data_IF_796492429993
#
_entry.id   IF_796492429993
#
_cell.length_a   1.000
_cell.length_b   1.000
_cell.length_c   1.000
_cell.angle_alpha   90.00
_cell.angle_beta   90.00
_cell.angle_gamma   90.00
#
_symmetry.space_group_name_H-M   'P 1'
#
loop_
_entity.id
_entity.type
_entity.pdbx_description
1 polymer ?
#
# COMPACT_ATOMS: atom_id res chain seq x y z
N UNK A 1 -0.50 -20.32 -7.57
CA UNK A 1 0.17 -19.39 -6.41
C UNK A 1 2.03 -19.94 -6.73
N UNK A 2 2.77 -19.25 -7.39
CA UNK A 2 4.00 -19.47 -7.55
C UNK A 2 4.51 -17.98 -8.30
N UNK A 3 5.92 -18.50 -7.75
CA UNK A 3 6.86 -17.79 -9.49
C UNK A 3 6.91 -18.84 -10.07
N UNK A 4 6.64 -18.14 -11.66
CA UNK A 4 6.46 -19.18 -12.77
C UNK A 4 7.87 -19.83 -12.83
N UNK A 5 9.09 -19.10 -13.04
CA UNK A 5 10.31 -19.64 -13.22
C UNK A 5 10.69 -20.81 -12.19
N UNK A 6 10.15 -20.80 -10.70
CA UNK A 6 10.56 -21.27 -9.94
C UNK A 6 9.58 -22.71 -9.64
N UNK A 7 8.90 -22.96 -9.78
CA UNK A 7 7.53 -23.92 -9.61
C UNK A 7 6.49 -24.01 -10.29
N UNK A 8 6.20 -22.66 -10.89
CA UNK A 8 4.87 -22.44 -11.93
C UNK A 8 4.99 -23.08 -13.50
N UNK A 9 5.72 -23.36 -13.85
CA UNK A 9 6.44 -23.50 -14.97
C UNK A 9 5.90 -25.17 -15.30
N UNK A 10 6.08 -25.87 -14.01
CA UNK A 10 5.94 -27.57 -13.84
C UNK A 10 4.38 -27.93 -14.23
N UNK A 11 3.22 -26.86 -13.27
CA UNK A 11 2.11 -26.59 -13.58
C UNK A 11 1.91 -26.97 -14.95
N UNK A 12 2.25 -25.84 -16.00
CA UNK A 12 1.49 -25.72 -17.16
C UNK A 12 2.35 -26.98 -18.21
N UNK A 13 3.31 -27.82 -18.09
CA UNK A 13 3.71 -29.13 -18.22
C UNK A 13 2.79 -30.34 -17.77
N UNK A 14 2.55 -30.22 -16.68
CA UNK A 14 1.58 -31.23 -16.22
C UNK A 14 0.32 -31.64 -17.02
N UNK A 15 -0.42 -30.19 -16.63
CA UNK A 15 -1.66 -29.65 -17.62
C UNK A 15 -1.47 -30.00 -19.49
N UNK A 16 -0.51 -30.01 -19.87
CA UNK A 16 -0.54 -30.42 -21.10
C UNK A 16 -0.53 -31.34 -21.46
N UNK A 17 0.41 -32.62 -20.37
CA UNK A 17 0.61 -34.18 -20.16
C UNK A 17 -0.55 -34.76 -20.26
N UNK A 18 -1.54 -33.89 -18.94
CA UNK A 18 -2.99 -34.45 -18.98
C UNK A 18 -3.97 -34.00 -19.62
N UNK A 19 -3.28 -33.43 -20.84
CA UNK A 19 -4.72 -33.06 -22.11
C UNK A 19 -5.35 -31.71 -21.16
N UNK A 20 -4.98 -31.06 -20.34
CA UNK A 20 -6.34 -30.56 -19.48
C UNK A 20 -6.70 -29.51 -20.15
N UNK A 21 -8.49 -29.01 -20.36
CA UNK A 21 -8.60 -27.85 -21.10
C UNK A 21 -8.85 -26.89 -20.11
N UNK A 22 -7.44 -26.25 -20.29
CA UNK A 22 -7.21 -24.70 -19.26
C UNK A 22 -6.42 -23.80 -19.74
N UNK A 23 -7.07 -22.17 -19.64
CA UNK A 23 -5.51 -21.27 -19.50
C UNK A 23 -5.19 -20.84 -18.79
N UNK A 24 -3.81 -20.64 -19.01
CA UNK A 24 -2.55 -20.47 -17.73
C UNK A 24 -2.56 -18.56 -17.85
N UNK A 25 -3.03 -17.75 -17.39
CA UNK A 25 -2.71 -16.32 -16.77
C UNK A 25 -1.35 -16.18 -16.28
N UNK A 26 0.02 -15.94 -17.25
CA UNK A 26 1.30 -15.57 -16.84
C UNK A 26 1.07 -13.94 -16.45
N UNK A 27 1.35 -13.63 -15.52
CA UNK A 27 1.80 -12.12 -15.15
C UNK A 27 3.09 -11.84 -14.85
N UNK A 28 3.15 -11.19 -16.11
CA UNK A 28 5.03 -11.31 -16.50
C UNK A 28 5.23 -9.58 -16.14
N UNK A 29 5.90 -9.19 -14.62
CA UNK A 29 5.82 -7.71 -13.94
C UNK A 29 7.81 -7.50 -13.79
N UNK A 30 8.14 -7.91 -14.55
CA UNK A 30 9.73 -8.21 -14.54
C UNK A 30 10.81 -8.35 -12.85
N UNK A 31 9.72 -8.60 -12.32
CA UNK A 31 10.38 -8.67 -10.26
C UNK A 31 9.23 -9.72 -9.89
N UNK A 32 9.66 -10.07 -8.70
CA UNK A 32 9.59 -11.74 -8.09
C UNK A 32 8.55 -10.77 -7.10
N UNK A 33 6.97 -11.15 -7.21
CA UNK A 33 5.55 -10.47 -6.66
C UNK A 33 6.26 -10.08 -5.56
N UNK A 34 6.65 -11.39 -4.49
CA UNK A 34 6.47 -11.77 -2.70
C UNK A 34 8.16 -10.75 -2.74
N UNK A 35 9.21 -10.28 -3.33
CA UNK A 35 10.16 -9.69 -2.52
C UNK A 35 10.40 -8.10 -2.50
N UNK A 36 9.47 -7.49 -2.98
CA UNK A 36 9.46 -5.91 -3.30
C UNK A 36 10.41 -5.33 -4.55
N UNK A 37 10.43 -6.15 -5.39
CA UNK A 37 10.98 -5.81 -6.65
C UNK A 37 12.32 -5.97 -6.99
N UNK A 38 12.62 -7.57 -6.77
CA UNK A 38 13.89 -8.04 -6.79
C UNK A 38 13.72 -9.26 -8.28
N UNK A 39 14.84 -9.10 -9.25
CA UNK A 39 14.78 -9.99 -10.15
C UNK A 39 14.49 -11.03 -10.17
N UNK A 40 13.51 -11.93 -11.01
CA UNK A 40 13.33 -13.30 -10.87
C UNK A 40 14.67 -14.34 -11.78
N UNK A 41 15.54 -14.68 -10.69
CA UNK A 41 16.70 -15.68 -11.20
C UNK A 41 15.86 -16.78 -12.57
N UNK A 42 16.99 -16.43 -13.36
CA UNK A 42 16.57 -17.07 -14.16
C UNK A 42 15.00 -17.08 -15.06
N UNK A 43 14.85 -15.83 -15.33
CA UNK A 43 13.57 -15.36 -16.17
C UNK A 43 13.98 -14.82 -17.16
N UNK A 44 12.95 -15.51 -18.21
CA UNK A 44 13.07 -15.47 -19.90
C UNK A 44 12.31 -14.44 -19.90
N UNK A 45 13.00 -13.36 -21.01
CA UNK A 45 12.56 -12.42 -21.46
C UNK A 45 10.93 -13.18 -22.54
N UNK A 46 10.02 -12.36 -22.28
CA UNK A 46 8.62 -12.67 -22.80
C UNK A 46 8.71 -13.33 -24.33
N UNK A 47 9.52 -13.13 -25.12
CA UNK A 47 9.51 -13.84 -25.96
C UNK A 47 10.08 -15.28 -26.35
N UNK A 48 10.88 -15.37 -25.30
CA UNK A 48 11.51 -16.43 -24.97
C UNK A 48 10.70 -17.65 -24.52
N UNK A 49 9.87 -16.99 -23.25
CA UNK A 49 9.05 -17.77 -22.67
C UNK A 49 7.85 -17.81 -23.92
N UNK A 50 7.56 -17.31 -24.59
CA UNK A 50 6.44 -17.76 -25.89
C UNK A 50 6.83 -19.07 -26.32
N UNK A 51 8.08 -19.28 -26.92
CA UNK A 51 8.71 -20.39 -27.15
C UNK A 51 8.59 -21.49 -26.04
N UNK A 52 9.34 -21.37 -25.55
CA UNK A 52 9.23 -22.16 -23.84
C UNK A 52 7.73 -22.70 -23.79
N UNK A 53 6.91 -22.13 -23.66
CA UNK A 53 5.47 -22.37 -23.47
C UNK A 53 4.90 -23.54 -24.77
N UNK A 54 5.46 -22.65 -26.00
CA UNK A 54 5.02 -23.63 -27.37
C UNK A 54 5.58 -24.94 -27.46
N UNK A 55 7.21 -25.06 -26.80
CA UNK A 55 7.44 -26.24 -27.04
C UNK A 55 6.72 -27.18 -25.92
N UNK A 56 6.07 -26.76 -25.25
CA UNK A 56 5.88 -27.82 -23.69
C UNK A 56 4.26 -28.20 -24.20
N UNK A 57 3.72 -27.60 -25.38
CA UNK A 57 2.35 -28.18 -26.59
C UNK A 57 1.16 -27.14 -26.14
N UNK A 58 1.93 -25.92 -25.46
CA UNK A 58 0.61 -24.66 -25.38
C UNK A 58 0.14 -24.82 -26.34
N UNK A 59 -1.24 -25.17 -26.91
CA UNK A 59 -1.95 -24.72 -28.27
C UNK A 59 -1.76 -22.97 -28.44
N UNK A 60 -2.58 -22.71 -27.54
CA UNK A 60 -2.46 -20.89 -28.07
C UNK A 60 -2.01 -19.87 -27.22
N UNK A 61 -1.55 -18.88 -27.73
CA UNK A 61 -0.36 -18.02 -26.82
C UNK A 61 -1.00 -16.81 -26.85
N UNK A 62 -1.04 -15.68 -26.58
CA UNK A 62 -1.31 -14.16 -26.51
C UNK A 62 -1.06 -13.65 -25.25
N UNK A 63 -0.10 -12.55 -26.39
CA UNK A 63 0.87 -12.03 -24.92
C UNK A 63 -0.14 -10.53 -24.94
N UNK A 64 -0.41 -10.04 -23.69
CA UNK A 64 -1.11 -8.22 -23.75
C UNK A 64 -0.21 -7.49 -23.06
N UNK A 65 -0.02 -6.55 -23.50
CA UNK A 65 0.47 -5.18 -22.83
C UNK A 65 -0.01 -3.71 -23.30
N UNK A 66 0.40 -3.16 -22.05
CA UNK A 66 0.44 -1.69 -22.04
C UNK A 66 0.96 -1.03 -23.63
N UNK A 67 2.06 -1.46 -23.87
CA UNK A 67 2.79 -0.93 -25.15
C UNK A 67 3.42 -2.16 -26.22
N UNK A 68 2.20 -2.55 -26.92
CA UNK A 68 2.62 -3.20 -27.92
C UNK A 68 3.30 -3.24 -29.18
N UNK A 69 3.84 -2.27 -29.29
CA UNK A 69 4.59 -1.59 -30.37
C UNK A 69 5.83 -1.68 -29.84
N UNK A 70 6.32 -1.74 -28.29
CA UNK A 70 7.53 -1.72 -27.70
C UNK A 70 8.63 -2.92 -28.06
N UNK A 71 7.87 -4.06 -28.93
CA UNK A 71 9.08 -5.14 -29.19
C UNK A 71 9.34 -4.49 -30.70
N UNK A 72 10.30 -4.63 -30.78
CA UNK A 72 11.20 -4.89 -32.16
C UNK A 72 10.75 -5.71 -33.21
N UNK A 73 10.37 -5.38 -34.60
CA UNK A 73 10.01 -6.38 -35.71
C UNK A 73 10.65 -7.20 -35.58
N UNK A 74 12.12 -7.29 -35.51
CA UNK A 74 13.22 -8.73 -35.67
C UNK A 74 13.06 -9.42 -33.69
N UNK A 75 11.91 -9.40 -33.08
CA UNK A 75 11.69 -10.33 -32.00
C UNK A 75 11.20 -11.08 -32.65
N UNK A 76 11.71 -12.85 -32.34
CA UNK A 76 11.33 -14.14 -32.59
C UNK A 76 10.20 -14.41 -31.60
N UNK A 77 8.80 -14.33 -32.27
CA UNK A 77 8.06 -15.24 -31.36
C UNK A 77 7.65 -16.33 -31.48
N UNK A 78 6.93 -17.41 -30.77
CA UNK A 78 6.67 -18.43 -30.91
C UNK A 78 5.90 -18.72 -32.21
N UNK A 79 5.06 -19.77 -33.01
CA UNK A 79 4.36 -19.46 -33.76
C UNK A 79 2.76 -19.19 -33.16
N UNK A 80 2.22 -18.47 -34.57
CA UNK A 80 0.69 -18.00 -33.94
C UNK A 80 0.39 -17.42 -32.31
N UNK A 81 1.70 -16.72 -31.88
CA UNK A 81 1.52 -15.57 -31.08
C UNK A 81 0.98 -14.41 -31.35
N UNK A 82 -0.23 -14.01 -30.89
CA UNK A 82 -1.00 -12.58 -31.08
C UNK A 82 -0.42 -11.58 -29.53
N UNK A 83 -0.23 -10.65 -30.18
CA UNK A 83 0.02 -9.31 -29.58
C UNK A 83 -1.00 -8.47 -29.49
N UNK A 84 -1.45 -8.31 -28.17
CA UNK A 84 -3.11 -7.36 -28.09
C UNK A 84 -2.36 -6.29 -26.71
N UNK A 85 -2.94 -5.57 -27.37
CA UNK A 85 -3.29 -4.26 -26.10
C UNK A 85 -4.79 -5.09 -24.73
N UNK A 86 -3.72 -4.63 -23.54
CA UNK A 86 -4.53 -4.92 -22.59
C UNK A 86 -5.75 -4.75 -22.71
N UNK A 87 -6.72 -3.54 -23.00
CA UNK A 87 -7.74 -3.59 -23.13
C UNK A 87 -8.49 -4.56 -23.52
N UNK A 88 -8.68 -5.49 -24.13
CA UNK A 88 -8.88 -6.40 -25.08
C UNK A 88 -8.42 -7.51 -24.05
N UNK A 89 -8.52 -7.59 -22.81
CA UNK A 89 -8.54 -8.35 -21.94
C UNK A 89 -9.13 -9.91 -21.99
N UNK A 90 -10.53 -9.03 -21.82
CA UNK A 90 -11.83 -9.61 -21.36
C UNK A 90 -12.04 -10.72 -23.01
N UNK A 91 -12.15 -9.93 -24.11
CA UNK A 91 -11.83 -10.45 -25.31
C UNK A 91 -11.12 -11.78 -25.42
N UNK A 92 -10.16 -11.33 -25.39
CA UNK A 92 -8.59 -12.37 -25.32
C UNK A 92 -8.80 -14.03 -24.09
N UNK A 93 -9.25 -13.80 -23.40
CA UNK A 93 -10.26 -14.44 -21.75
C UNK A 93 -11.04 -15.28 -22.59
N UNK A 94 -12.19 -14.71 -23.35
CA UNK A 94 -13.00 -15.20 -23.99
C UNK A 94 -12.28 -16.10 -25.46
N UNK A 95 -11.98 -15.97 -25.91
CA UNK A 95 -11.36 -16.58 -27.00
C UNK A 95 -10.39 -17.67 -26.73
N UNK A 96 -9.60 -17.47 -25.67
CA UNK A 96 -8.96 -18.16 -25.19
C UNK A 96 -9.65 -19.90 -24.18
N UNK A 97 -11.41 -19.32 -23.71
CA UNK A 97 -11.42 -20.42 -23.19
C UNK A 97 -12.12 -21.57 -24.10
N UNK A 98 -12.66 -20.95 -25.28
CA UNK A 98 -13.23 -22.34 -26.33
C UNK A 98 -12.21 -22.59 -27.09
N UNK A 99 -10.81 -22.66 -26.80
CA UNK A 99 -9.92 -23.29 -27.60
C UNK A 99 -9.49 -24.48 -26.85
N UNK A 100 -9.85 -25.95 -27.22
CA UNK A 100 -9.70 -26.87 -26.57
C UNK A 100 -8.08 -27.35 -26.04
N UNK A 101 -7.43 -28.07 -25.08
CA UNK A 101 -6.19 -28.44 -24.65
C UNK A 101 -5.47 -26.86 -23.51
N UNK A 102 -4.45 -27.35 -23.66
CA UNK A 102 -3.89 -25.78 -22.75
C UNK A 102 -3.55 -24.50 -23.21
N UNK A 103 -3.76 -23.55 -22.57
CA UNK A 103 -3.70 -22.10 -23.46
C UNK A 103 -2.86 -21.47 -22.33
N UNK A 104 -2.39 -20.11 -23.11
CA UNK A 104 -1.88 -19.33 -22.43
C UNK A 104 -2.03 -17.84 -22.06
N UNK A 105 -2.13 -16.92 -21.34
CA UNK A 105 -2.28 -15.25 -21.61
C UNK A 105 -1.41 -14.81 -21.01
N UNK A 106 -0.01 -14.50 -21.54
CA UNK A 106 0.88 -13.49 -21.05
C UNK A 106 0.91 -12.23 -20.88
N UNK A 107 0.81 -11.64 -19.70
CA UNK A 107 0.10 -10.26 -19.34
C UNK A 107 1.49 -9.85 -18.84
N UNK A 108 2.21 -9.08 -19.92
CA UNK A 108 3.55 -8.29 -19.69
C UNK A 108 3.39 -6.76 -19.67
N UNK A 109 3.27 -6.73 -18.30
CA UNK A 109 2.82 -5.25 -17.99
C UNK A 109 3.90 -5.21 -15.95
N UNK A 110 4.89 -4.43 -16.28
CA UNK A 110 5.32 -4.21 -14.66
C UNK A 110 4.38 -3.52 -13.75
N UNK A 111 4.88 -4.22 -12.42
CA UNK A 111 3.89 -3.70 -11.19
C UNK A 111 3.64 -2.71 -10.97
N UNK A 112 3.13 -2.00 -10.83
CA UNK A 112 2.83 -0.34 -10.20
C UNK A 112 3.73 -0.19 -9.30
N UNK A 113 4.23 -0.93 -8.12
CA UNK A 113 4.75 -0.38 -7.09
C UNK A 113 6.38 -0.02 -7.87
N UNK A 114 5.93 -0.91 -8.60
CA UNK A 114 7.93 -1.21 -9.31
C UNK A 114 8.12 0.25 -10.10
N UNK A 115 6.53 0.31 -11.01
CA UNK A 115 6.70 1.56 -11.73
C UNK A 115 7.16 2.71 -11.05
N UNK A 116 6.15 3.15 -9.50
CA UNK A 116 6.97 3.84 -8.91
C UNK A 116 8.05 4.14 -8.66
N UNK A 117 7.85 3.27 -7.29
CA UNK A 117 9.86 3.11 -7.08
C UNK A 117 11.05 3.48 -8.64
N UNK A 118 10.89 2.99 -9.36
CA UNK A 118 11.94 3.36 -10.45
C UNK A 118 11.58 4.56 -10.86
N UNK A 119 10.57 5.67 -11.18
CA UNK A 119 10.39 7.19 -11.06
C UNK A 119 10.94 7.67 -9.75
N UNK A 120 10.57 7.37 -8.70
CA UNK A 120 11.23 7.87 -7.44
C UNK A 120 12.56 7.75 -7.73
N UNK A 121 13.19 6.37 -7.89
CA UNK A 121 14.60 6.59 -7.92
C UNK A 121 15.36 7.10 -10.02
N UNK A 122 14.51 8.22 -10.55
CA UNK A 122 14.62 8.37 -11.54
C UNK A 122 15.01 7.28 -12.89
N UNK A 123 14.82 5.85 -12.51
CA UNK A 123 14.79 5.36 -13.22
C UNK A 123 13.75 5.24 -14.54
N UNK A 124 13.12 5.65 -14.15
CA UNK A 124 11.81 5.72 -15.22
C UNK A 124 11.60 6.98 -15.67
N UNK A 125 10.83 7.45 -16.59
CA UNK A 125 10.00 8.51 -17.07
C UNK A 125 8.78 9.20 -16.32
N UNK A 126 9.35 10.10 -15.50
CA UNK A 126 7.88 10.46 -14.92
C UNK A 126 6.97 11.19 -15.55
N UNK A 127 5.95 10.79 -15.87
CA UNK A 127 4.71 11.75 -16.28
C UNK A 127 4.26 13.22 -15.90
N UNK A 128 4.30 13.85 -16.61
CA UNK A 128 3.84 15.64 -16.19
C UNK A 128 2.40 15.81 -15.57
N UNK A 129 1.82 15.02 -16.18
CA UNK A 129 -0.28 15.38 -16.41
C UNK A 129 -0.38 14.68 -14.95
N UNK A 130 -1.58 15.77 -14.27
CA UNK A 130 -2.17 15.06 -13.23
C UNK A 130 -3.72 14.68 -13.34
N UNK A 131 -3.91 14.01 -12.97
CA UNK A 131 -5.94 13.81 -13.19
C UNK A 131 -6.08 14.12 -10.99
N UNK A 132 -7.44 14.99 -11.10
CA UNK A 132 -7.88 15.49 -10.44
C UNK A 132 -9.11 15.22 -10.40
N UNK A 133 -10.27 15.49 -9.39
CA UNK A 133 -11.63 15.21 -9.33
C UNK A 133 -12.01 16.28 -8.64
N UNK A 134 -13.03 17.39 -8.93
CA UNK A 134 -13.42 17.98 -8.70
C UNK A 134 -14.65 18.01 -7.71
N UNK A 135 -14.77 17.41 -6.11
CA UNK A 135 -15.37 16.72 -5.02
C UNK A 135 -16.64 18.01 -5.23
N UNK A 136 -16.89 18.96 -5.41
CA UNK A 136 -17.89 20.18 -5.86
C UNK A 136 -19.27 19.58 -7.31
N UNK A 137 -18.23 18.58 -7.81
CA UNK A 137 -19.27 18.44 -9.56
C UNK A 137 -19.21 16.85 -8.78
N UNK A 138 -18.02 16.23 -8.46
CA UNK A 138 -18.27 14.51 -8.11
C UNK A 138 -19.80 14.03 -7.75
N UNK A 139 -20.26 13.39 -8.47
CA UNK A 139 -21.76 12.60 -7.78
C UNK A 139 -21.36 11.36 -6.88
N UNK A 140 -20.19 10.78 -6.82
CA UNK A 140 -19.22 9.36 -5.93
C UNK A 140 -20.30 8.65 -6.98
N UNK A 141 -20.78 8.65 -8.35
CA UNK A 141 -21.41 7.27 -8.81
C UNK A 141 -20.19 5.90 -9.14
N UNK A 142 -19.39 6.58 -8.89
CA UNK A 142 -18.12 4.89 -8.67
C UNK A 142 -17.42 4.34 -10.05
N UNK A 143 -17.74 5.01 -11.39
CA UNK A 143 -17.52 4.66 -13.08
C UNK A 143 -16.12 4.74 -13.13
N UNK A 144 -15.65 5.76 -12.54
CA UNK A 144 -13.80 5.64 -12.88
C UNK A 144 -13.27 4.88 -11.96
N UNK A 145 -13.95 3.79 -10.58
CA UNK A 145 -13.19 3.24 -10.21
C UNK A 145 -13.55 1.61 -10.63
N UNK A 146 -14.34 1.45 -11.03
CA UNK A 146 -15.35 -0.09 -12.27
C UNK A 146 -14.47 -0.04 -13.16
N UNK A 147 -13.55 1.44 -14.17
CA UNK A 147 -13.14 1.48 -15.11
C UNK A 147 -11.44 1.37 -14.78
N UNK A 148 -11.11 1.48 -13.67
CA UNK A 148 -9.82 1.66 -13.26
C UNK A 148 -9.47 0.29 -13.00
N UNK A 149 -10.50 -0.17 -11.97
CA UNK A 149 -10.27 -1.16 -10.53
C UNK A 149 -8.78 -0.16 -9.75
N UNK A 150 -8.71 0.95 -9.81
CA UNK A 150 -7.54 1.68 -9.38
C UNK A 150 -7.64 2.03 -8.07
N UNK A 151 -6.77 1.87 -6.76
CA UNK A 151 -6.87 2.22 -5.40
C UNK A 151 -5.99 3.57 -5.05
N UNK A 152 -6.25 4.38 -6.25
CA UNK A 152 -5.89 5.83 -5.92
C UNK A 152 -7.13 6.40 -6.03
N UNK A 153 -8.19 5.58 -6.47
CA UNK A 153 -9.42 6.82 -7.09
C UNK A 153 -10.08 6.17 -5.68
N UNK A 154 -10.31 7.28 -4.77
CA UNK A 154 -10.68 6.52 -3.99
C UNK A 154 -11.83 7.61 -3.31
N UNK A 155 -13.13 6.83 -2.13
CA UNK A 155 -14.54 7.24 -1.91
C UNK A 155 -13.91 8.48 -0.73
N UNK A 156 -14.15 9.24 -0.62
CA UNK A 156 -14.24 10.17 0.33
C UNK A 156 -15.68 10.95 0.84
N UNK A 157 -15.81 10.85 2.19
CA UNK A 157 -16.65 11.85 2.95
C UNK A 157 -16.43 13.46 2.67
N UNK A 158 -17.23 14.05 1.86
CA UNK A 158 -17.82 15.84 2.17
C UNK A 158 -18.74 15.98 2.57
N UNK A 159 -18.89 17.36 3.08
CA UNK A 159 -20.09 17.86 2.97
C UNK A 159 -21.25 18.33 2.29
N UNK A 160 -20.72 17.84 0.55
CA UNK A 160 -21.48 17.10 -0.46
C UNK A 160 -22.14 16.00 -0.43
N UNK A 161 -21.42 14.82 0.68
CA UNK A 161 -21.74 13.83 0.94
C UNK A 161 -20.88 12.72 0.17
N UNK A 162 -20.82 11.40 0.17
CA UNK A 162 -20.23 10.64 -0.28
C UNK A 162 -19.31 11.54 -2.18
N UNK A 163 -18.34 11.49 -2.41
CA UNK A 163 -17.27 11.70 -3.52
C UNK A 163 -16.22 10.56 -3.90
N UNK A 164 -15.79 11.15 -4.69
CA UNK A 164 -14.62 10.48 -5.08
C UNK A 164 -13.30 11.07 -5.23
N UNK A 165 -11.73 10.94 -4.83
CA UNK A 165 -10.48 11.75 -5.00
C UNK A 165 -9.71 11.32 -6.09
N UNK A 166 -8.93 11.19 -6.75
CA UNK A 166 -7.57 11.12 -7.19
C UNK A 166 -6.52 10.82 -5.58
N UNK A 167 -6.00 9.90 -5.18
CA UNK A 167 -4.91 9.93 -4.22
C UNK A 167 -3.85 10.23 -4.87
N UNK A 168 -2.98 11.40 -5.28
CA UNK A 168 -2.03 11.30 -5.84
C UNK A 168 -0.85 11.18 -5.36
N UNK A 169 -0.14 10.70 -4.04
CA UNK A 169 0.61 10.23 -3.76
C UNK A 169 0.93 8.84 -3.99
N UNK A 170 -0.35 8.29 -3.82
CA UNK A 170 -0.18 6.70 -4.98
C UNK A 170 -0.99 6.19 -6.07
N UNK A 171 -0.77 7.48 -6.53
CA UNK A 171 -1.61 7.13 -8.43
C UNK A 171 -0.17 6.82 -9.29
N UNK A 172 -0.65 5.92 -9.81
CA UNK A 172 0.66 5.31 -10.77
C UNK A 172 0.58 5.77 -12.49
N UNK A 173 -0.79 7.25 -12.36
CA UNK A 173 -0.39 7.58 -13.27
C UNK A 173 -0.35 7.29 -14.93
N UNK A 174 -1.07 5.98 -14.92
CA UNK A 174 -1.62 5.03 -16.45
C UNK A 174 -3.12 5.65 -16.85
N UNK A 175 -4.18 6.77 -16.40
CA UNK A 175 -4.82 7.42 -16.71
C UNK A 175 -6.19 6.32 -17.22
N UNK A 176 -6.27 5.17 -16.30
CA UNK A 176 -7.14 4.54 -17.01
C UNK A 176 -8.75 4.91 -16.12
N UNK A 177 -8.79 5.47 -15.50
CA UNK A 177 -9.43 6.58 -14.85
C UNK A 177 -10.41 7.11 -15.51
N UNK A 178 -9.60 7.88 -16.61
CA UNK A 178 -10.38 9.08 -17.56
C UNK A 178 -11.08 8.02 -18.48
N UNK A 179 -11.12 6.61 -18.55
CA UNK A 179 -11.88 5.67 -19.40
C UNK A 179 -13.25 5.90 -18.63
N UNK A 180 -13.77 6.54 -17.83
CA UNK A 180 -14.73 6.48 -16.95
C UNK A 180 -15.38 8.01 -18.14
N UNK A 181 -16.24 8.05 -17.85
CA UNK A 181 -17.56 9.26 -18.45
C UNK A 181 -17.91 10.11 -16.92
N UNK A 182 -16.98 10.86 -16.70
CA UNK A 182 -17.20 12.00 -15.80
C UNK A 182 -16.84 13.51 -15.55
N UNK A 183 -18.00 14.23 -15.74
CA UNK A 183 -17.77 15.56 -15.70
C UNK A 183 -16.71 16.33 -14.73
N UNK A 184 -16.93 15.45 -13.85
CA UNK A 184 -15.84 16.10 -12.41
C UNK A 184 -14.00 16.12 -13.11
N UNK A 185 -13.71 15.44 -13.96
CA UNK A 185 -12.21 14.97 -14.00
C UNK A 185 -11.57 16.32 -14.46
N UNK A 186 -10.27 16.71 -13.99
CA UNK A 186 -9.48 17.79 -14.23
C UNK A 186 -8.65 17.40 -14.41
N UNK A 187 -7.49 17.39 -16.15
CA UNK A 187 -6.34 17.47 -16.44
C UNK A 187 -5.15 18.53 -16.16
N UNK A 188 -4.46 18.53 -15.32
CA UNK A 188 -3.52 19.66 -14.94
C UNK A 188 -1.94 19.06 -15.26
N UNK A 189 -1.35 19.86 -16.45
CA UNK A 189 -0.48 19.72 -16.74
C UNK A 189 0.53 21.14 -16.79
N UNK A 190 1.99 20.64 -15.79
CA UNK A 190 2.37 21.87 -15.34
C UNK A 190 2.93 22.67 -16.52
N UNK A 191 3.11 24.06 -16.95
CA UNK A 191 3.71 24.58 -18.08
C UNK A 191 5.62 24.70 -18.14
N UNK A 192 5.82 24.29 -16.78
CA UNK A 192 7.49 23.92 -16.61
C UNK A 192 7.15 22.59 -15.98
N UNK A 193 8.55 21.69 -16.04
CA UNK A 193 9.11 20.60 -15.47
C UNK A 193 8.66 21.25 -13.75
N UNK A 194 7.48 20.67 -12.83
CA UNK A 194 7.59 21.00 -11.86
C UNK A 194 9.16 21.54 -10.77
N UNK A 195 9.18 22.64 -10.51
CA UNK A 195 10.38 22.52 -9.26
C UNK A 195 10.51 22.01 -8.59
N UNK A 196 11.58 21.06 -7.99
CA UNK A 196 11.51 20.02 -7.14
C UNK A 196 11.37 20.51 -5.92
N UNK A 197 9.43 20.71 -5.23
CA UNK A 197 8.88 21.00 -4.21
C UNK A 197 9.25 20.63 -3.05
N UNK A 198 10.28 21.56 -2.41
CA UNK A 198 10.79 21.17 -0.88
C UNK A 198 9.83 20.60 -0.52
N UNK A 199 9.62 19.19 -0.32
CA UNK A 199 8.98 18.43 0.88
C UNK A 199 8.66 19.29 1.71
N UNK A 200 7.64 19.85 2.43
CA UNK A 200 7.90 19.73 4.20
C UNK A 200 7.74 19.12 5.01
N UNK A 201 9.14 19.55 6.00
CA UNK A 201 9.37 18.69 6.23
C UNK A 201 9.07 19.34 7.73
N UNK A 202 8.05 18.93 8.91
CA UNK A 202 7.69 19.03 9.99
C UNK A 202 8.82 18.73 10.76
N UNK A 203 9.69 19.77 11.29
CA UNK A 203 10.55 19.27 12.24
C UNK A 203 10.10 18.82 13.87
N UNK A 204 10.29 17.99 14.50
CA UNK A 204 10.88 17.88 15.70
C UNK A 204 11.87 18.09 16.19
N UNK A 205 12.51 19.20 16.57
CA UNK A 205 13.80 19.50 17.35
C UNK A 205 13.84 20.15 18.71
N UNK A 206 12.67 19.68 19.51
CA UNK A 206 12.42 20.02 21.25
C UNK A 206 12.68 18.49 21.57
N UNK A 207 13.66 18.24 22.57
CA UNK A 207 13.73 16.64 23.52
C UNK A 207 12.12 16.47 23.44
N UNK A 208 12.07 14.90 23.78
CA UNK A 208 10.91 14.58 24.09
C UNK A 208 11.33 13.47 24.85
N UNK A 209 10.09 13.17 26.30
CA UNK A 209 10.55 12.54 27.59
C UNK A 209 10.43 11.26 27.10
N UNK A 210 11.22 10.76 27.67
CA UNK A 210 11.12 9.26 27.56
C UNK A 210 10.47 8.54 28.43
N UNK A 211 9.84 7.47 27.43
CA UNK A 211 8.62 6.58 28.38
C UNK A 211 9.26 5.62 29.06
N UNK A 212 8.29 5.14 30.41
CA UNK A 212 8.47 3.88 31.40
C UNK A 212 7.66 2.73 30.08
N UNK A 213 8.82 1.57 30.32
CA UNK A 213 8.41 0.50 29.25
C UNK A 213 7.04 0.21 29.97
N UNK A 214 6.34 -0.43 29.44
CA UNK A 214 5.00 -1.21 29.21
C UNK A 214 4.53 -2.69 28.75
N UNK A 215 5.85 -3.52 28.20
CA UNK A 215 5.53 -4.57 27.64
C UNK A 215 7.00 -5.23 28.48
N UNK A 216 7.12 -6.54 27.96
CA UNK A 216 8.35 -7.02 28.54
C UNK A 216 9.69 -6.59 27.92
N UNK A 217 10.90 -6.87 28.52
CA UNK A 217 12.32 -6.85 27.55
C UNK A 217 12.31 -7.76 26.30
N UNK A 218 11.80 -8.86 26.80
CA UNK A 218 11.47 -10.32 25.44
C UNK A 218 10.31 -9.51 25.14
N UNK A 219 10.41 -9.15 23.69
CA UNK A 219 8.90 -8.51 23.64
C UNK A 219 8.39 -9.53 22.18
N UNK A 220 7.21 -9.60 21.78
CA UNK A 220 6.62 -9.56 20.82
C UNK A 220 6.21 -8.67 19.91
N UNK A 221 6.62 -8.02 18.95
CA UNK A 221 5.94 -7.02 18.00
C UNK A 221 5.05 -7.79 17.05
N UNK A 222 3.97 -7.86 16.82
CA UNK A 222 2.97 -8.21 15.77
C UNK A 222 2.74 -6.78 15.12
N UNK A 223 3.47 -6.89 13.59
CA UNK A 223 3.09 -5.71 12.85
C UNK A 223 2.37 -5.89 11.79
N UNK A 224 1.22 -5.12 11.51
CA UNK A 224 -0.14 -5.25 9.99
C UNK A 224 0.04 -3.97 9.33
N UNK A 225 -0.70 -4.25 8.25
CA UNK A 225 -0.93 -3.06 7.16
C UNK A 225 -1.21 -3.78 5.31
N UNK A 226 -0.99 -2.52 4.91
CA UNK A 226 -1.28 -3.04 3.62
C UNK A 226 0.17 -3.12 2.63
N UNK A 227 0.30 -3.79 1.19
CA UNK A 227 1.33 -4.05 1.19
C UNK A 227 1.73 -2.92 -0.17
N UNK A 228 3.09 -2.72 -0.06
CA UNK A 228 3.56 -1.63 -0.48
C UNK A 228 3.38 -0.56 0.25
N UNK A 229 3.27 -0.34 2.00
CA UNK A 229 3.24 1.48 2.28
C UNK A 229 4.17 0.98 3.42
N UNK A 230 4.99 -0.03 3.32
CA UNK A 230 6.28 0.07 4.11
C UNK A 230 6.28 -0.67 5.79
N UNK A 231 5.25 -1.36 5.73
CA UNK A 231 5.20 -2.60 7.02
C UNK A 231 6.47 -3.53 7.25
N UNK A 232 6.97 -4.12 5.90
CA UNK A 232 8.62 -4.62 5.95
C UNK A 232 9.37 -3.58 6.67
N UNK A 233 9.45 -2.66 6.02
CA UNK A 233 10.66 -1.78 6.39
C UNK A 233 10.77 -1.25 7.78
N UNK A 234 9.01 -1.12 8.48
CA UNK A 234 9.48 -0.69 9.79
C UNK A 234 10.02 -2.01 10.38
N UNK A 235 9.48 -3.08 9.72
CA UNK A 235 10.23 -4.55 10.49
C UNK A 235 11.62 -4.75 10.72
N UNK A 236 11.93 -3.82 9.18
CA UNK A 236 13.35 -3.95 9.41
C UNK A 236 14.78 -2.93 10.25
N UNK A 237 13.99 -1.98 10.44
CA UNK A 237 14.26 -0.86 11.04
C UNK A 237 14.54 -1.22 12.24
N UNK A 238 12.80 -1.46 13.24
CA UNK A 238 13.04 -2.06 14.12
C UNK A 238 13.88 -3.59 14.89
N UNK A 239 13.92 -4.24 13.87
CA UNK A 239 15.30 -5.60 14.27
C UNK A 239 16.49 -4.67 13.89
N UNK A 240 16.86 -4.18 13.09
CA UNK A 240 18.06 -3.36 12.87
C UNK A 240 18.46 -2.57 14.36
N UNK A 241 17.91 -2.12 15.26
CA UNK A 241 17.81 -1.00 15.98
C UNK A 241 17.78 -1.45 17.05
N UNK A 242 17.07 -3.22 17.25
CA UNK A 242 17.13 -4.09 18.25
C UNK A 242 18.72 -4.55 18.44
N UNK A 243 19.23 -4.79 17.13
CA UNK A 243 20.13 -5.34 17.17
C UNK A 243 21.73 -4.25 17.62
N UNK A 244 21.50 -3.07 17.16
CA UNK A 244 22.33 -1.76 17.97
C UNK A 244 21.89 -1.84 18.80
N UNK A 245 21.15 -1.91 19.81
CA UNK A 245 21.23 -2.11 21.19
C UNK A 245 22.10 -3.09 21.86
N UNK A 246 21.93 -4.00 21.33
CA UNK A 246 22.77 -5.50 21.77
C UNK A 246 21.47 -6.51 22.00
N UNK A 247 20.31 -6.53 21.39
CA UNK A 247 19.58 -7.76 21.92
C UNK A 247 19.33 -8.64 20.51
N UNK A 248 18.98 -9.57 20.65
CA UNK A 248 19.03 -10.86 19.61
C UNK A 248 17.40 -10.38 18.89
N UNK A 249 17.24 -11.03 17.49
CA UNK A 249 16.13 -10.42 17.13
C UNK A 249 15.78 -11.99 16.27
N UNK A 250 14.31 -12.56 15.99
CA UNK A 250 14.10 -13.05 14.82
C UNK A 250 12.90 -12.51 14.23
N UNK A 251 12.75 -12.04 12.89
CA UNK A 251 12.08 -11.75 12.17
C UNK A 251 11.38 -12.51 11.05
N UNK A 252 10.04 -12.46 10.65
CA UNK A 252 9.24 -13.16 9.44
C UNK A 252 8.14 -12.43 9.13
N UNK A 253 8.40 -11.81 7.89
CA UNK A 253 7.44 -11.02 6.91
C UNK A 253 6.72 -12.30 5.94
N UNK A 254 5.54 -12.03 6.16
CA UNK A 254 4.25 -12.66 5.59
C UNK A 254 3.79 -11.63 4.63
N UNK A 255 3.99 -11.74 3.33
CA UNK A 255 3.62 -10.60 2.27
C UNK A 255 2.47 -11.68 1.52
N UNK A 256 1.45 -11.00 1.63
CA UNK A 256 0.81 -11.95 0.28
C UNK A 256 0.81 -11.54 -0.99
N UNK A 257 0.08 -12.22 -1.71
CA UNK A 257 0.35 -12.30 -2.98
C UNK A 257 0.03 -10.25 -3.13
N UNK A 258 1.44 -10.38 -4.57
CA UNK A 258 1.60 -8.61 -5.35
C UNK A 258 0.15 -8.65 -5.74
N UNK A 259 -0.95 -8.11 -5.21
CA UNK A 259 -2.27 -7.60 -5.32
C UNK A 259 -2.36 -5.84 -4.33
N UNK A 260 -2.10 -4.70 -5.17
CA UNK A 260 -2.18 -3.48 -4.80
C UNK A 260 -3.31 -3.40 -3.55
N UNK A 261 -3.31 -3.28 -2.51
CA UNK A 261 -4.29 -3.90 -1.17
C UNK A 261 -4.03 -4.52 -0.54
N UNK A 262 -3.32 -5.84 -0.74
CA UNK A 262 -3.39 -6.99 0.38
C UNK A 262 -3.08 -6.88 1.55
N UNK A 263 -2.98 -7.66 2.39
CA UNK A 263 -2.53 -7.42 3.84
C UNK A 263 -1.31 -8.24 3.61
N UNK A 264 -0.34 -7.40 4.54
CA UNK A 264 1.04 -7.41 4.69
C UNK A 264 1.14 -7.93 6.78
N UNK A 265 1.91 -8.93 7.06
CA UNK A 265 2.11 -8.97 7.96
C UNK A 265 3.30 -9.57 8.74
N UNK A 266 4.02 -8.60 9.85
CA UNK A 266 5.63 -9.15 10.30
C UNK A 266 5.29 -9.21 11.34
N UNK A 267 5.91 -10.05 11.46
CA UNK A 267 6.53 -10.86 12.88
C UNK A 267 8.21 -10.25 13.48
N UNK A 268 8.27 -9.54 14.59
CA UNK A 268 9.34 -9.52 15.40
C UNK A 268 9.23 -10.14 16.53
N UNK A 269 10.38 -10.97 17.26
CA UNK A 269 10.91 -11.20 18.64
C UNK A 269 11.86 -10.63 18.29
N UNK A 270 12.07 -9.57 19.81
CA UNK A 270 13.15 -9.24 20.31
C UNK A 270 13.43 -9.93 21.67
N UNK A 271 14.67 -10.08 21.84
CA UNK A 271 15.44 -11.38 23.37
C UNK A 271 16.38 -10.67 23.58
N UNK A 272 16.52 -10.99 24.68
CA UNK A 272 17.95 -10.39 25.57
C UNK A 272 18.83 -11.80 25.63
N UNK A 273 19.06 -12.73 24.71
CA UNK A 273 19.64 -13.65 24.83
C UNK A 273 19.63 -14.67 23.43
N UNK A 274 19.91 -14.96 22.88
CA UNK A 274 20.33 -15.71 21.56
C UNK A 274 18.95 -16.60 21.51
N UNK A 275 18.29 -16.92 21.10
CA UNK A 275 16.88 -17.47 20.71
C UNK A 275 17.27 -18.77 20.08
N UNK A 276 16.71 -19.89 20.80
CA UNK A 276 16.23 -21.35 20.69
C UNK A 276 14.30 -21.19 19.95
N UNK A 277 14.53 -20.15 19.14
CA UNK A 277 12.66 -20.13 19.26
C UNK A 277 12.29 -19.39 17.26
N UNK A 278 10.85 -20.30 17.15
CA UNK A 278 10.71 -19.92 16.57
C UNK A 278 10.36 -18.71 15.99
N UNK A 279 10.48 -18.24 14.79
CA UNK A 279 10.30 -16.52 14.40
C UNK A 279 8.82 -16.11 14.38
N UNK A 280 7.92 -16.98 14.39
CA UNK A 280 6.68 -16.79 14.12
C UNK A 280 6.21 -16.22 15.45
N UNK A 281 5.44 -15.05 16.17
CA UNK A 281 4.50 -14.91 16.76
C UNK A 281 2.82 -15.65 17.03
N UNK A 282 3.12 -16.70 18.27
CA UNK A 282 1.72 -17.14 18.45
C UNK A 282 0.61 -16.53 18.67
N UNK A 283 -0.43 -17.39 18.89
CA UNK A 283 -1.82 -16.50 19.25
C UNK A 283 -1.67 -16.38 20.24
N UNK A 284 -1.96 -14.99 20.56
CA UNK A 284 -2.39 -14.68 22.25
C UNK A 284 -1.05 -14.32 22.79
N UNK A 285 0.06 -14.15 21.73
CA UNK A 285 1.32 -13.98 22.39
C UNK A 285 2.36 -12.50 21.88
N UNK A 286 1.29 -11.94 21.37
CA UNK A 286 1.54 -10.24 20.80
C UNK A 286 1.65 -9.37 22.07
N UNK A 287 3.10 -9.01 22.46
CA UNK A 287 3.01 -8.16 23.62
C UNK A 287 2.88 -6.69 22.90
N UNK A 288 3.31 -6.20 21.54
CA UNK A 288 3.03 -4.87 21.00
C UNK A 288 2.35 -5.50 19.33
N UNK A 289 1.12 -4.64 19.49
CA UNK A 289 0.18 -4.68 18.30
C UNK A 289 0.40 -3.44 17.76
N UNK A 290 0.89 -3.61 16.41
CA UNK A 290 0.97 -2.21 15.44
C UNK A 290 0.24 -2.57 14.45
N UNK A 291 -0.91 -1.95 14.19
CA UNK A 291 -1.66 -1.75 13.19
C UNK A 291 -1.72 -0.69 12.22
N UNK A 292 -0.82 -0.79 11.17
CA UNK A 292 -0.72 0.21 9.77
C UNK A 292 -2.37 0.36 8.93
N UNK A 293 -3.00 -0.35 9.15
CA UNK A 293 -4.48 -0.20 8.83
C UNK A 293 -5.28 -1.21 9.34
N UNK A 294 -6.38 -0.21 9.92
CA UNK A 294 -7.35 -0.49 10.53
C UNK A 294 -8.54 -2.03 10.01
N UNK A 295 -8.25 -2.10 9.20
CA UNK A 295 -9.16 -3.20 8.22
C UNK A 295 -8.44 -4.53 8.60
N UNK A 296 -7.05 -4.71 8.25
CA UNK A 296 -5.82 -5.39 8.47
C UNK A 296 -5.85 -6.26 9.52
N UNK A 297 -5.82 -4.85 10.55
CA UNK A 297 -5.95 -5.07 12.32
C UNK A 297 -6.84 -5.91 12.22
N UNK A 298 -7.89 -5.40 12.12
CA UNK A 298 -9.26 -6.07 12.62
C UNK A 298 -9.54 -7.58 11.99
N UNK A 299 -8.83 -8.08 11.03
CA UNK A 299 -9.23 -9.38 10.36
C UNK A 299 -8.67 -10.56 11.51
N UNK A 300 -10.05 -11.45 11.46
CA UNK A 300 -9.95 -12.38 13.06
C UNK A 300 -8.45 -13.18 12.92
N UNK A 301 -7.94 -13.36 12.07
CA UNK A 301 -6.85 -14.11 12.17
C UNK A 301 -5.58 -13.10 12.75
N UNK A 302 -5.53 -11.76 12.46
CA UNK A 302 -4.51 -10.95 12.83
C UNK A 302 -5.27 -10.29 14.57
N UNK A 303 -6.32 -10.37 15.14
CA UNK A 303 -6.37 -10.53 15.88
C UNK A 303 -6.76 -11.75 16.87
N UNK A 304 -6.90 -12.68 16.56
CA UNK A 304 -6.30 -13.95 17.44
C UNK A 304 -4.66 -14.00 17.74
N UNK A 305 -3.92 -13.01 17.94
CA UNK A 305 -2.12 -12.85 18.25
C UNK A 305 -2.57 -12.38 19.15
N UNK A 306 -3.33 -11.19 19.55
CA UNK A 306 -3.79 -10.37 20.68
C UNK A 306 -4.18 -10.79 21.72
N UNK A 307 -4.15 -10.36 23.32
CA UNK A 307 -4.47 -10.87 24.27
C UNK A 307 -4.55 -9.89 25.22
N UNK A 308 -6.24 -9.97 26.09
CA UNK A 308 -6.34 -8.46 26.68
C UNK A 308 -6.19 -8.29 27.96
N UNK A 309 -4.61 -9.14 28.50
CA UNK A 309 -4.09 -9.21 29.53
C UNK A 309 -2.77 -8.49 29.39
N UNK A 310 -2.24 -8.78 27.93
CA UNK A 310 -1.30 -8.55 27.46
C UNK A 310 -0.38 -7.43 26.51
N UNK A 311 -1.58 -7.71 25.30
CA UNK A 311 -0.98 -6.48 24.38
C UNK A 311 -1.50 -5.72 24.32
N UNK A 312 -0.65 -4.44 24.30
CA UNK A 312 -0.44 -2.75 23.71
C UNK A 312 -1.13 -2.81 22.46
N UNK A 313 -1.86 -2.15 21.96
CA UNK A 313 -1.98 -2.17 20.36
C UNK A 313 -1.87 -0.36 20.13
N UNK A 314 -1.44 -0.04 19.37
CA UNK A 314 -1.04 1.23 18.11
C UNK A 314 -1.59 1.25 16.85
N UNK A 315 -2.78 1.35 16.33
CA UNK A 315 -3.18 1.93 15.25
C UNK A 315 -3.46 2.64 14.53
N UNK A 316 -3.05 2.77 13.55
CA UNK A 316 -3.18 3.86 12.61
C UNK A 316 -5.45 3.61 12.26
N UNK A 317 -6.18 4.73 12.12
CA UNK A 317 -7.48 4.68 12.07
C UNK A 317 -7.62 5.39 10.89
N UNK A 318 -6.71 5.64 9.92
CA UNK A 318 -6.76 6.09 8.94
C UNK A 318 -7.88 5.19 7.66
N UNK A 319 -8.60 5.85 7.12
CA UNK A 319 -9.39 5.13 6.27
C UNK A 319 -9.06 5.19 4.77
N UNK A 320 -8.48 4.02 4.33
CA UNK A 320 -7.80 3.31 3.18
C UNK A 320 -8.55 2.22 2.53
N UNK A 321 -9.46 3.03 1.56
CA UNK A 321 -10.81 1.82 1.00
C UNK A 321 -10.13 0.60 0.07
N UNK A 322 -10.79 -0.55 -0.15
CA UNK A 322 -10.09 -1.88 -0.29
C UNK A 322 -10.38 -1.96 -1.87
N UNK A 323 -10.02 -2.50 -2.82
CA UNK A 323 -10.52 -2.97 -3.91
C UNK A 323 -12.04 -2.90 -4.36
N UNK A 324 -12.54 -3.89 -3.50
CA UNK A 324 -14.22 -3.97 -3.71
C UNK A 324 -14.97 -2.71 -2.95
N UNK A 325 -14.49 -2.05 -2.23
CA UNK A 325 -15.07 -0.61 -1.91
C UNK A 325 -14.73 0.75 -2.74
N UNK A 326 -13.90 0.53 -3.81
CA UNK A 326 -13.17 1.41 -4.80
C UNK A 326 -14.11 0.97 -6.09
N UNK A 327 -14.44 -0.11 -6.72
CA UNK A 327 -15.38 -0.84 -7.75
C UNK A 327 -17.09 -0.65 -7.55
N UNK A 328 -17.01 -0.52 -6.05
CA UNK A 328 -18.74 -0.74 -5.67
C UNK A 328 -18.90 0.30 -5.09
N UNK A 329 -20.35 0.63 -5.32
CA UNK A 329 -20.73 2.05 -4.23
C UNK A 329 -21.50 1.36 -3.12
N UNK A 330 -21.96 -0.07 -3.08
CA UNK A 330 -22.81 -0.51 -2.07
C UNK A 330 -21.47 -0.71 -1.14
N UNK A 331 -20.39 -1.11 -1.40
CA UNK A 331 -19.66 -1.35 -0.01
C UNK A 331 -18.90 -0.45 0.41
N UNK A 332 -19.51 0.27 1.64
CA UNK A 332 -19.05 1.12 2.70
C UNK A 332 -17.94 0.98 3.42
N UNK A 333 -16.95 1.78 3.96
CA UNK A 333 -16.18 1.30 4.86
C UNK A 333 -16.78 1.23 6.24
N UNK A 334 -16.26 -0.07 6.64
CA UNK A 334 -17.25 -0.16 7.89
C UNK A 334 -16.95 0.84 9.37
N UNK A 335 -18.33 1.20 10.06
CA UNK A 335 -17.98 1.93 11.54
C UNK A 335 -16.58 1.63 12.05
N UNK A 336 -16.05 2.92 11.93
CA UNK A 336 -14.93 3.26 12.28
C UNK A 336 -14.67 2.34 13.98
N UNK A 337 -15.66 2.85 15.06
CA UNK A 337 -16.16 2.18 16.41
C UNK A 337 -16.67 0.92 16.37
N UNK A 338 -17.17 0.51 15.59
CA UNK A 338 -17.19 -1.11 15.75
C UNK A 338 -15.28 -1.78 15.25
N UNK A 339 -14.69 -1.24 14.80
CA UNK A 339 -13.54 -1.55 14.39
C UNK A 339 -12.95 -1.53 15.51
N UNK A 340 -12.70 -0.26 16.53
CA UNK A 340 -11.37 0.11 17.31
C UNK A 340 -12.55 -0.69 18.75
N UNK A 341 -13.58 -0.91 18.27
CA UNK A 341 -14.04 -1.95 19.65
C UNK A 341 -13.70 -3.41 19.56
N UNK A 342 -13.48 -4.44 18.67
CA UNK A 342 -13.18 -5.40 17.77
C UNK A 342 -11.49 -5.32 18.27
N UNK A 343 -10.79 -4.69 18.27
CA UNK A 343 -9.28 -4.46 18.99
C UNK A 343 -9.01 -4.34 19.89
N UNK A 344 -10.54 -3.31 21.02
CA UNK A 344 -10.13 -3.14 21.89
C UNK A 344 -10.51 -4.64 22.85
N UNK A 345 -11.63 -5.57 22.37
CA UNK A 345 -12.16 -6.86 22.79
C UNK A 345 -10.69 -7.59 23.10
N UNK A 346 -9.83 -7.62 22.69
CA UNK A 346 -8.48 -8.93 22.21
C UNK A 346 -7.18 -7.59 23.44
N UNK A 347 -6.80 -6.60 23.56
CA UNK A 347 -6.24 -6.07 24.13
C UNK A 347 -6.50 -5.14 25.23
N UNK A 348 -5.19 -4.36 25.53
CA UNK A 348 -5.45 -3.96 27.05
C UNK A 348 -5.99 -2.54 26.64
N UNK A 349 -7.15 -2.19 26.32
CA UNK A 349 -8.56 -1.14 25.70
C UNK A 349 -7.62 -0.02 26.57
N UNK A 350 -7.59 0.36 27.60
CA UNK A 350 -7.81 1.41 28.14
C UNK A 350 -5.97 2.07 27.87
N UNK A 351 -5.10 1.55 27.25
CA UNK A 351 -3.68 1.75 27.22
C UNK A 351 -2.93 2.35 25.69
N UNK A 352 -4.53 1.45 24.85
CA UNK A 352 -4.41 1.51 23.42
C UNK A 352 -4.65 3.15 23.06
N UNK A 353 -3.20 2.90 22.05
CA UNK A 353 -2.98 4.81 21.51
C UNK A 353 -3.69 4.23 19.60
N UNK A 354 -4.83 4.85 19.20
CA UNK A 354 -5.43 5.44 18.37
C UNK A 354 -5.34 6.92 17.57
N UNK A 355 -4.50 6.44 16.28
CA UNK A 355 -4.29 8.12 15.42
C UNK A 355 -4.49 7.71 14.20
N UNK A 356 -5.02 8.65 13.62
CA UNK A 356 -5.24 9.14 11.81
C UNK A 356 -3.57 9.38 11.32
N UNK A 357 -3.18 8.18 11.27
CA UNK A 357 -1.97 8.49 10.44
C UNK A 357 -1.49 9.00 9.27
N UNK A 358 -2.25 8.30 8.75
CA UNK A 358 -1.81 9.20 7.02
C UNK A 358 -2.60 10.33 6.98
N UNK A 359 -3.11 11.00 7.53
CA UNK A 359 -4.12 12.39 7.94
C UNK A 359 -2.76 13.30 8.09
N UNK A 360 -2.21 12.55 9.01
CA UNK A 360 -1.36 13.30 9.84
C UNK A 360 0.22 13.04 9.41
N UNK A 361 0.31 12.31 8.69
CA UNK A 361 1.68 12.29 7.34
C UNK A 361 1.35 13.29 6.43
N UNK A 362 0.17 13.62 5.45
CA UNK A 362 -0.17 14.45 4.90
C UNK A 362 0.37 15.76 5.41
N UNK A 363 -0.67 16.33 6.49
CA UNK A 363 -0.73 17.44 6.91
C UNK A 363 0.89 17.95 7.43
N UNK A 364 1.82 16.68 7.95
CA UNK A 364 2.96 17.09 7.86
C UNK A 364 4.10 17.16 7.80
N UNK A 365 4.03 16.58 6.44
CA UNK A 365 5.02 15.82 5.79
C UNK A 365 4.70 16.18 4.22
N UNK A 366 3.60 16.64 3.70
CA UNK A 366 2.47 16.73 2.43
C UNK A 366 3.18 14.73 1.76
N UNK A 367 3.12 13.80 2.65
CA UNK A 367 3.43 12.61 1.70
C UNK A 367 2.89 11.71 2.64
N UNK A 368 1.99 10.57 2.39
CA UNK A 368 1.15 9.75 3.16
C UNK A 368 2.40 8.14 3.59
N UNK A 369 3.66 8.55 3.26
CA UNK A 369 4.77 7.57 3.33
C UNK A 369 5.36 7.84 4.39
N UNK A 370 4.85 8.79 5.35
CA UNK A 370 5.83 8.61 6.98
C UNK A 370 4.41 8.25 7.93
N UNK A 371 3.38 8.28 7.30
CA UNK A 371 2.40 6.77 8.70
C UNK A 371 3.13 6.28 9.17
N UNK A 372 3.59 5.33 8.47
CA UNK A 372 4.03 3.57 9.31
C UNK A 372 5.13 4.53 10.25
N UNK A 373 6.03 5.37 9.87
CA UNK A 373 7.11 5.88 11.23
C UNK A 373 6.60 6.79 12.27
N UNK A 374 5.27 7.52 11.96
CA UNK A 374 4.52 8.08 13.00
C UNK A 374 3.89 6.78 13.78
N UNK A 375 3.23 5.62 13.44
CA UNK A 375 2.94 4.38 13.96
C UNK A 375 4.13 4.38 15.45
N UNK A 376 4.81 4.18 14.33
CA UNK A 376 6.17 3.63 15.36
C UNK A 376 6.64 4.41 16.69
N UNK A 377 6.62 5.78 16.50
CA UNK A 377 6.60 6.80 17.22
C UNK A 377 6.15 6.68 18.39
N UNK A 378 4.86 6.84 17.76
CA UNK A 378 3.69 6.71 18.75
C UNK A 378 3.58 5.24 19.48
N UNK A 379 3.91 4.03 19.22
CA UNK A 379 4.26 2.91 19.98
C UNK A 379 5.47 2.92 20.78
N UNK A 380 6.33 3.84 20.52
CA UNK A 380 7.78 3.69 21.23
C UNK A 380 7.54 4.91 22.58
N UNK A 381 6.78 6.01 22.31
CA UNK A 381 5.89 6.39 23.33
C UNK A 381 5.20 5.94 24.41
N UNK A 382 4.39 5.33 23.90
CA UNK A 382 3.10 4.69 24.65
C UNK A 382 4.23 3.37 25.90
N UNK A 383 5.27 3.57 25.26
CA UNK A 383 5.90 2.12 26.16
C UNK A 383 6.07 0.82 25.65
N UNK A 384 5.53 0.80 24.20
CA UNK A 384 5.27 -0.78 23.67
C UNK A 384 6.55 -0.71 23.21
N UNK A 385 7.59 -0.19 22.81
CA UNK A 385 8.96 -0.73 21.98
C UNK A 385 9.69 -0.82 22.96
N UNK A 386 10.77 -1.84 23.46
CA UNK A 386 11.85 -2.02 24.38
C UNK A 386 13.14 -1.42 23.79
N UNK A 387 12.95 -0.72 22.86
CA UNK A 387 14.54 -0.47 21.84
C UNK A 387 15.06 0.57 22.00
N UNK A 388 15.94 1.41 22.60
CA UNK A 388 16.24 2.91 22.65
C UNK A 388 15.86 3.63 21.41
N UNK A 389 15.52 5.03 22.18
CA UNK A 389 15.03 5.54 20.41
C UNK A 389 16.35 6.08 20.11
N UNK A 390 17.49 6.23 19.91
CA UNK A 390 18.91 6.88 19.71
C UNK A 390 19.15 4.95 18.87
N UNK A 391 19.02 4.26 18.70
CA UNK A 391 18.91 3.09 18.24
C UNK A 391 18.30 2.78 16.71
N UNK A 392 16.94 3.55 17.45
CA UNK A 392 15.76 3.39 15.85
C UNK A 392 16.09 4.66 15.21
N UNK A 393 16.55 5.91 15.72
CA UNK A 393 17.15 6.60 14.72
C UNK A 393 18.41 6.02 13.79
N UNK A 394 19.07 5.63 14.37
CA UNK A 394 20.47 5.10 13.62
C UNK A 394 20.05 4.00 12.66
N UNK A 395 19.18 3.13 12.91
CA UNK A 395 18.50 2.22 12.31
C UNK A 395 18.00 2.78 10.86
N UNK A 396 16.96 4.07 11.02
CA UNK A 396 16.60 4.76 10.01
C UNK A 396 17.52 5.63 9.46
N UNK A 397 19.04 6.04 9.26
CA UNK A 397 20.04 6.54 8.89
C UNK A 397 20.28 5.28 8.13
N UNK A 398 20.46 3.90 9.05
CA UNK A 398 21.28 3.06 8.22
C UNK A 398 20.49 2.82 7.19
N UNK A 399 19.00 2.41 6.90
CA UNK A 399 18.45 2.19 6.19
C UNK A 399 18.21 3.11 4.82
N UNK A 400 19.36 4.70 4.97
CA UNK A 400 19.28 5.36 3.95
C UNK A 400 17.92 6.17 3.29
N UNK A 401 17.30 5.37 3.32
CA UNK A 401 15.45 6.33 2.53
C UNK A 401 14.94 7.09 3.48
N UNK A 402 14.84 8.57 2.44
CA UNK A 402 14.50 9.58 3.37
C UNK A 402 14.56 9.60 4.53
N UNK A 403 15.62 10.06 5.34
CA UNK A 403 16.22 9.55 6.18
C UNK A 403 15.14 11.33 7.20
N UNK A 404 15.57 11.92 6.10
CA UNK A 404 15.34 13.60 7.51
C UNK A 404 13.66 13.27 7.93
N UNK A 405 13.28 12.59 6.71
CA UNK A 405 11.26 12.57 6.73
C UNK A 405 11.17 12.04 7.96
N UNK A 406 11.63 10.26 7.90
CA UNK A 406 11.67 9.06 8.26
C UNK A 406 11.92 9.40 9.88
N UNK A 407 12.71 10.17 10.68
CA UNK A 407 13.36 10.51 11.80
C UNK A 407 12.39 11.38 12.51
N UNK A 408 11.95 12.66 11.45
CA UNK A 408 11.26 13.58 12.09
C UNK A 408 9.70 12.72 12.31
N UNK A 409 9.59 11.73 11.54
CA UNK A 409 8.01 11.45 11.88
C UNK A 409 7.80 10.12 13.27
N UNK A 410 9.51 9.27 13.24
CA UNK A 410 9.44 9.23 14.13
C UNK A 410 8.82 10.00 15.57
N UNK A 411 10.13 11.18 15.48
CA UNK A 411 10.01 11.96 16.79
C UNK A 411 8.34 12.66 16.98
N UNK A 412 7.46 12.68 15.31
CA UNK A 412 6.03 13.45 15.70
C UNK A 412 5.52 12.41 16.11
N UNK A 413 5.77 11.14 15.50
CA UNK A 413 5.06 9.94 16.28
C UNK A 413 4.99 10.13 17.95
N UNK A 414 5.90 10.10 18.34
CA UNK A 414 6.45 10.52 20.01
C UNK A 414 6.09 11.54 20.13
N UNK A 415 5.84 12.69 19.65
CA UNK A 415 5.30 13.91 20.28
C UNK A 415 3.38 14.13 20.36
N UNK A 416 3.19 13.03 19.35
CA UNK A 416 1.69 12.86 19.45
C UNK A 416 0.95 12.22 20.50
N UNK A 417 1.85 11.10 21.35
CA UNK A 417 1.35 11.03 22.49
C UNK A 417 2.19 11.30 23.84
N UNK A 418 3.39 11.65 23.53
CA UNK A 418 3.69 12.96 24.74
C UNK A 418 3.30 14.45 24.69
N UNK A 419 2.31 14.88 24.11
CA UNK A 419 1.53 16.13 24.14
C UNK A 419 0.45 15.70 23.45
N UNK A 420 -0.63 15.77 24.02
CA UNK A 420 -2.22 15.64 23.72
C UNK A 420 -2.70 17.07 23.33
N UNK A 421 -1.95 17.76 23.79
CA UNK A 421 -2.05 19.48 23.66
C UNK A 421 -2.32 19.70 21.79
N UNK A 422 -0.89 19.51 21.42
CA UNK A 422 -0.60 19.67 20.59
C UNK A 422 -1.07 18.87 19.50
N UNK A 423 -1.26 17.73 19.76
CA UNK A 423 -2.31 16.30 18.79
C UNK A 423 -3.53 17.22 18.58
N UNK A 424 -4.26 17.76 19.09
CA UNK A 424 -5.79 18.46 19.38
C UNK A 424 -5.72 19.94 18.74
N UNK A 425 -4.87 20.02 19.20
CA UNK A 425 -4.24 21.79 18.04
C UNK A 425 -4.18 21.79 16.68
N UNK A 426 -3.63 20.50 15.90
CA UNK A 426 -3.28 20.03 14.92
C UNK A 426 -4.51 20.43 14.21
N UNK A 427 -4.76 21.49 12.99
CA UNK A 427 -5.44 21.67 11.78
C UNK A 427 -5.25 20.53 10.92
N UNK A 428 -5.79 19.11 10.98
CA UNK A 428 -6.07 18.22 10.01
C UNK A 428 -6.46 18.33 9.08
N UNK A 429 -5.72 18.11 7.53
CA UNK A 429 -5.84 18.91 6.07
C UNK A 429 -5.90 17.07 5.02
N UNK A 430 -6.59 16.58 4.84
CA UNK A 430 -6.30 15.84 3.40
C UNK A 430 -5.68 16.46 2.24
N UNK A 431 -5.12 15.95 1.86
CA UNK A 431 -4.18 16.36 0.90
C UNK A 431 -5.17 16.45 -0.74
N UNK A 432 -5.74 17.82 -1.19
CA UNK A 432 -6.60 17.97 -2.13
C UNK A 432 -8.06 17.96 -1.60
N UNK A 433 -8.69 18.38 -0.25
CA UNK A 433 -9.55 18.70 -0.15
C UNK A 433 -10.31 19.85 -0.45
N UNK A 434 -11.54 20.52 -1.00
CA UNK A 434 -11.85 21.73 -1.60
C UNK A 434 -12.19 22.18 0.17
N UNK A 435 -11.42 23.41 -0.09
CA UNK A 435 -11.37 24.07 1.20
C UNK A 435 -12.84 24.88 0.96
N UNK A 436 -14.19 24.96 1.25
CA UNK A 436 -15.00 25.86 1.43
C UNK A 436 -15.13 26.98 2.41
N UNK A 437 -14.69 27.99 1.84
CA UNK A 437 -14.41 29.13 2.11
C UNK A 437 -16.04 29.53 2.28
N UNK A 438 -17.07 29.46 3.24
CA UNK A 438 -18.07 29.74 3.85
C UNK A 438 -18.87 31.63 3.99
N UNK A 439 -17.88 32.34 3.03
CA UNK A 439 -18.04 33.49 2.44
C UNK A 439 -18.97 33.10 1.09
N UNK A 440 -19.42 32.07 0.35
CA UNK A 440 -19.84 31.77 -0.81
C UNK A 440 -21.42 31.87 -0.47
N UNK A 441 -22.04 31.55 0.86
CA UNK A 441 -23.48 31.66 1.22
C UNK A 441 -23.83 33.61 1.09
N UNK A 442 -22.72 34.42 1.90
CA UNK A 442 -22.95 35.39 1.77
C UNK A 442 -22.96 36.40 0.12
N UNK A 443 -22.45 35.82 -0.53
CA UNK A 443 -22.63 36.50 -1.57
C UNK A 443 -23.48 36.23 -2.91
N UNK A 444 -23.95 34.58 -2.97
CA UNK A 444 -25.53 34.28 -3.33
C UNK A 444 -26.19 34.87 -2.54
N UNK A 445 -26.29 35.16 -1.11
CA UNK A 445 -27.56 35.84 -0.56
C UNK A 445 -27.93 37.54 -1.21
N UNK A 446 -26.50 37.84 -1.16
CA UNK A 446 -25.85 39.26 -1.86
C UNK A 446 -26.52 39.56 -3.39
N UNK A 447 -26.72 38.77 -4.06
CA UNK A 447 -27.19 38.54 -5.58
C UNK A 447 -28.32 38.39 -5.86
N UNK A 448 -29.43 37.93 -5.16
CA UNK A 448 -30.22 37.43 -5.12
C UNK A 448 -31.42 38.78 -4.81
N UNK A 449 -30.87 39.69 -3.82
CA UNK A 449 -31.52 41.23 -3.94
C UNK A 449 -30.97 41.98 -4.26
N UNK A 450 -30.33 42.17 -5.37
CA UNK A 450 -29.80 43.07 -6.06
C UNK A 450 -30.68 42.80 -7.68
N UNK A 451 -31.21 42.44 -7.70
CA UNK A 451 -32.51 41.70 -9.12
C UNK A 451 -33.65 40.90 -8.74
N UNK A 452 -34.30 41.94 -7.64
CA UNK A 452 -35.79 42.13 -7.83
C UNK A 452 -36.51 43.62 -8.15
#
# INVERSE_FOLDING_TARGET
DGTFFHSGSLAVRQAVAAGTNITYKILYNSAVAMTGGQDAAGAMPVPELTRSLHAEGVKRIVVMTDEPDKYPRSVQWAPGVEILHRDRLDEAQRRLREIPGVTALIYDQRCAAEKRRLRKRGKLPDPAMRVVINEAVCEGCGDCGVKSNCLSVQPVDTEFGRKTQIHQSSCNKDYSCLDGDCPSFLTVVPRRAPAKKERRVFKVDRALPEPALRVPRECNVFMMGIGGTGVVTVNQILGTAALLDGRHVRGLDQTGLSQKGGPVVSHLKIFERTPEASNKVAAGSADCYLGFDILVATSPQNLDHASPDRTLAIVSTSKVPTGAMVTSTDVEFPDPGGLVAGINRVTRKDENVYLDALTLAETLFDDHMAANMLVLGAAYQAGAIPVSAPAIEEAIVLNGVSVQMNSHAFRAGRLFVADPAWAKGLKRQRLGAVQVERGVRARVRGAGEAGA
#
